data_IF_190584065119
#
_entry.id   IF_190584065119
#
_cell.length_a   1.000
_cell.length_b   1.000
_cell.length_c   1.000
_cell.angle_alpha   90.00
_cell.angle_beta   90.00
_cell.angle_gamma   90.00
#
_symmetry.space_group_name_H-M   'P 1'
#
loop_
_entity.id
_entity.type
_entity.pdbx_description
1 polymer ?
#
# COMPACT_ATOMS: atom_id res chain seq x y z
N UNK A 1 35.11 -22.39 1.63
CA UNK A 1 33.74 -22.07 1.83
C UNK A 1 32.94 -21.49 1.36
N UNK A 2 31.90 -22.85 0.15
CA UNK A 2 31.54 -22.18 -0.87
C UNK A 2 30.24 -21.84 -0.63
N UNK A 3 29.79 -20.19 -0.62
CA UNK A 3 28.49 -19.26 -0.53
C UNK A 3 27.40 -20.91 -1.07
N UNK A 4 26.38 -21.04 -0.21
CA UNK A 4 25.06 -21.83 -0.53
C UNK A 4 24.42 -21.34 -1.69
N UNK A 5 23.89 -21.56 -2.59
CA UNK A 5 23.08 -21.76 -4.02
C UNK A 5 22.20 -21.05 -3.95
N UNK A 6 22.36 -19.68 -4.26
CA UNK A 6 21.24 -18.66 -4.02
C UNK A 6 19.82 -18.96 -4.79
N UNK A 7 18.49 -19.07 -3.93
CA UNK A 7 17.29 -19.09 -4.57
C UNK A 7 17.22 -18.16 -5.75
N UNK A 8 16.86 -18.62 -7.03
CA UNK A 8 16.02 -17.37 -8.13
C UNK A 8 15.11 -16.31 -7.60
N UNK A 9 15.23 -15.21 -8.62
CA UNK A 9 14.74 -14.13 -7.80
C UNK A 9 14.98 -13.14 -6.35
N UNK A 10 15.59 -14.21 -5.53
CA UNK A 10 16.56 -13.28 -4.46
C UNK A 10 16.74 -12.11 -4.64
N UNK A 11 17.94 -11.70 -5.80
CA UNK A 11 18.25 -10.49 -6.09
C UNK A 11 18.21 -9.71 -7.27
N UNK A 12 18.80 -8.46 -7.44
CA UNK A 12 19.04 -7.68 -8.57
C UNK A 12 17.76 -6.89 -9.24
N UNK A 13 17.48 -7.25 -10.51
CA UNK A 13 16.42 -6.51 -10.76
C UNK A 13 14.93 -7.37 -10.22
N UNK A 14 14.84 -8.24 -9.67
CA UNK A 14 14.07 -9.05 -9.31
C UNK A 14 13.42 -8.48 -8.02
N UNK A 15 14.15 -7.81 -7.04
CA UNK A 15 14.25 -7.20 -5.95
C UNK A 15 13.93 -5.91 -5.95
N UNK A 16 14.50 -4.99 -7.11
CA UNK A 16 13.80 -3.50 -7.39
C UNK A 16 12.73 -3.28 -7.52
N UNK A 17 12.19 -3.84 -7.99
CA UNK A 17 10.69 -3.44 -7.98
C UNK A 17 9.63 -4.04 -7.39
N UNK A 18 8.25 -3.39 -7.00
CA UNK A 18 7.33 -4.13 -6.51
C UNK A 18 5.90 -3.91 -7.02
N UNK A 19 5.22 -4.65 -7.60
CA UNK A 19 3.49 -4.97 -8.15
C UNK A 19 3.15 -3.75 -7.28
N UNK A 20 1.69 -3.36 -7.68
CA UNK A 20 1.03 -2.70 -7.61
C UNK A 20 0.13 -3.32 -6.42
N UNK A 21 -0.44 -4.53 -6.67
CA UNK A 21 -0.94 -5.54 -5.70
C UNK A 21 -0.20 -5.97 -4.42
N UNK A 22 1.14 -6.01 -4.29
CA UNK A 22 2.55 -6.16 -3.26
C UNK A 22 2.27 -4.95 -2.45
N UNK A 23 2.70 -3.81 -3.25
CA UNK A 23 2.51 -2.10 -3.14
C UNK A 23 1.39 -1.71 -1.93
N UNK A 24 -0.14 -2.33 -2.46
CA UNK A 24 -1.41 -2.19 -1.46
C UNK A 24 -1.19 -2.86 -0.24
N UNK A 25 -0.84 -4.40 -0.73
CA UNK A 25 -0.51 -4.98 0.68
C UNK A 25 0.51 -4.80 1.82
N UNK A 26 1.62 -4.00 1.50
CA UNK A 26 2.91 -3.95 2.12
C UNK A 26 1.79 -2.89 3.02
N UNK A 27 1.88 -1.58 2.41
CA UNK A 27 1.15 -0.48 2.57
C UNK A 27 -0.13 -0.52 3.82
N UNK A 28 -0.45 -1.60 3.40
CA UNK A 28 -2.44 -2.00 4.03
C UNK A 28 -3.02 -1.35 3.20
N UNK A 29 -3.41 -0.35 2.52
CA UNK A 29 -3.97 0.80 1.84
C UNK A 29 -5.16 0.35 1.24
N UNK A 30 -6.39 1.15 1.42
CA UNK A 30 -7.00 1.08 -0.29
C UNK A 30 -6.60 1.40 -1.61
N UNK A 31 -6.91 1.06 -3.03
CA UNK A 31 -6.72 1.16 -4.33
C UNK A 31 -6.50 2.95 -4.24
N UNK A 32 -7.81 3.34 -4.00
CA UNK A 32 -8.03 4.86 -4.13
C UNK A 32 -6.95 5.47 -3.14
N UNK A 33 -7.00 5.31 -2.26
CA UNK A 33 -6.10 6.13 -1.04
C UNK A 33 -4.25 5.95 -1.63
N UNK A 34 -4.35 4.62 -2.00
CA UNK A 34 -2.50 4.36 -2.31
C UNK A 34 -2.48 4.97 -3.95
N UNK A 35 -3.56 5.32 -4.60
CA UNK A 35 -3.41 6.67 -5.53
C UNK A 35 -3.18 7.81 -5.44
N UNK A 36 -3.97 8.90 -4.50
CA UNK A 36 -4.40 9.86 -4.06
C UNK A 36 -2.79 9.76 -3.18
N UNK A 37 -2.27 8.82 -2.03
CA UNK A 37 -0.89 9.23 -1.34
C UNK A 37 0.05 9.36 -2.73
N UNK A 38 0.56 8.37 -3.78
CA UNK A 38 1.42 8.15 -4.79
C UNK A 38 1.05 9.36 -5.61
N UNK A 39 0.10 10.52 -6.02
CA UNK A 39 0.11 11.74 -6.68
C UNK A 39 0.15 12.98 -5.69
N UNK A 40 0.34 12.54 -4.46
CA UNK A 40 0.72 13.71 -3.51
C UNK A 40 2.03 13.57 -3.61
N UNK A 41 3.07 12.40 -3.29
CA UNK A 41 4.38 11.91 -3.36
C UNK A 41 5.09 11.98 -4.21
N UNK A 42 4.84 11.91 -5.37
CA UNK A 42 5.22 12.41 -6.87
C UNK A 42 5.68 10.75 -7.16
N UNK A 43 4.96 9.46 -6.81
CA UNK A 43 5.64 8.42 -7.03
C UNK A 43 4.62 7.87 -8.00
N UNK A 44 5.58 7.57 -9.19
CA UNK A 44 4.48 6.89 -10.41
C UNK A 44 5.04 5.47 -10.67
N UNK A 45 3.86 5.07 -11.11
CA UNK A 45 4.75 3.59 -11.92
C UNK A 45 5.84 3.47 -12.81
N UNK A 46 6.87 2.73 -12.89
CA UNK A 46 7.89 2.65 -13.32
C UNK A 46 7.81 1.15 -14.31
N UNK A 47 8.33 1.47 -15.25
CA UNK A 47 8.67 0.00 -16.16
C UNK A 47 10.22 -0.64 -16.05
N UNK A 48 9.88 -1.68 -15.68
CA UNK A 48 11.40 -2.70 -15.42
C UNK A 48 11.71 -3.23 -17.10
N UNK A 49 13.23 -2.89 -17.54
CA UNK A 49 13.91 -3.20 -18.52
C UNK A 49 13.65 -4.64 -18.52
N UNK A 50 13.70 -5.59 -17.86
CA UNK A 50 13.64 -6.83 -17.45
C UNK A 50 12.20 -7.52 -17.06
N UNK A 51 11.27 -7.18 -17.53
CA UNK A 51 10.23 -7.36 -17.25
C UNK A 51 9.72 -9.35 -16.91
N UNK A 52 9.91 -9.72 -17.66
CA UNK A 52 9.49 -11.46 -17.21
C UNK A 52 10.78 -11.55 -15.83
N UNK A 53 11.84 -10.82 -16.09
CA UNK A 53 12.60 -11.22 -14.74
C UNK A 53 12.13 -10.85 -13.40
N UNK A 54 11.71 -9.23 -13.17
CA UNK A 54 10.74 -9.06 -12.51
C UNK A 54 9.49 -10.00 -11.93
N UNK A 55 8.92 -9.99 -13.11
CA UNK A 55 7.56 -10.86 -12.97
C UNK A 55 7.73 -12.55 -12.52
N UNK A 56 8.62 -13.13 -12.16
CA UNK A 56 9.03 -14.43 -12.06
C UNK A 56 8.76 -15.15 -12.96
N UNK A 57 9.11 -14.98 -14.34
CA UNK A 57 8.90 -16.01 -15.63
C UNK A 57 7.75 -15.11 -16.16
N UNK A 58 6.13 -14.79 -15.56
CA UNK A 58 5.18 -14.41 -16.11
C UNK A 58 5.12 -13.43 -16.74
N UNK A 59 4.82 -13.15 -18.41
CA UNK A 59 4.59 -11.73 -19.52
C UNK A 59 3.62 -11.49 -19.25
N UNK A 60 2.50 -11.69 -17.89
CA UNK A 60 1.08 -10.73 -17.80
C UNK A 60 1.94 -9.14 -17.08
N UNK A 61 0.86 -8.36 -18.22
CA UNK A 61 0.95 -7.09 -18.24
C UNK A 61 0.61 -6.39 -15.92
N UNK A 62 1.94 -6.10 -15.76
CA UNK A 62 1.67 -5.31 -14.33
C UNK A 62 1.82 -4.26 -14.43
N UNK A 63 1.63 -3.16 -13.34
CA UNK A 63 2.13 -2.18 -12.56
C UNK A 63 3.08 -1.84 -11.75
N UNK A 64 4.24 -2.02 -11.87
CA UNK A 64 5.68 -1.54 -10.85
C UNK A 64 5.80 -0.66 -10.42
N UNK A 65 6.41 -0.89 -9.21
CA UNK A 65 7.02 0.92 -8.47
C UNK A 65 8.43 0.42 -7.90
N UNK A 66 9.18 1.25 -7.33
CA UNK A 66 10.37 1.14 -6.84
C UNK A 66 10.21 0.70 -5.62
N UNK A 67 10.84 -0.49 -5.28
CA UNK A 67 10.88 -0.84 -3.95
C UNK A 67 11.58 0.26 -3.13
N UNK A 68 12.25 0.79 -2.96
CA UNK A 68 12.78 2.31 -2.34
C UNK A 68 11.66 3.53 -2.03
N UNK A 69 10.87 3.45 -3.07
CA UNK A 69 10.27 5.00 -3.07
C UNK A 69 8.77 3.88 -2.05
N UNK A 70 8.68 3.00 -2.44
CA UNK A 70 7.32 1.88 -1.33
C UNK A 70 7.83 1.85 0.06
N UNK A 71 9.15 1.67 0.63
CA UNK A 71 9.32 1.62 1.39
C UNK A 71 9.40 3.06 2.53
N UNK A 72 10.18 4.29 1.84
CA UNK A 72 9.78 5.48 2.04
C UNK A 72 8.35 6.12 2.10
N UNK A 73 7.71 5.49 1.65
CA UNK A 73 6.10 5.61 2.09
C UNK A 73 5.58 5.18 3.36
N UNK A 74 6.22 4.11 3.74
CA UNK A 74 6.13 2.94 4.91
C UNK A 74 5.82 3.74 6.27
N UNK A 75 7.31 4.43 6.00
CA UNK A 75 7.25 5.58 6.87
C UNK A 75 6.69 6.65 7.34
N UNK A 76 5.94 7.17 6.52
CA UNK A 76 4.78 8.27 6.08
C UNK A 76 4.04 8.53 7.18
N UNK A 77 4.26 9.14 7.60
CA UNK A 77 3.06 9.80 8.86
C UNK A 77 1.65 9.77 7.91
N UNK A 78 1.60 10.31 6.76
CA UNK A 78 0.70 10.01 6.23
C UNK A 78 -0.18 8.41 5.90
N UNK A 79 0.26 7.61 6.09
CA UNK A 79 -0.18 6.40 5.79
C UNK A 79 -0.64 5.80 7.09
N UNK A 80 -0.43 6.34 8.29
CA UNK A 80 -1.10 6.26 9.39
C UNK A 80 -2.26 6.80 9.56
N UNK A 81 -2.42 7.97 9.52
CA UNK A 81 -4.21 8.73 9.16
C UNK A 81 -5.16 7.78 7.91
N UNK A 82 -4.51 7.48 6.81
CA UNK A 82 -5.23 6.63 6.22
C UNK A 82 -5.61 5.32 6.56
N UNK A 83 -4.58 4.75 7.27
CA UNK A 83 -5.33 3.69 8.01
C UNK A 83 -6.59 3.89 9.06
N UNK A 84 -5.82 4.76 9.95
CA UNK A 84 -7.24 5.19 10.75
C UNK A 84 -8.39 5.38 10.23
N UNK A 85 -8.58 6.56 8.82
CA UNK A 85 -9.69 6.76 8.36
C UNK A 85 -10.30 5.04 8.03
N UNK A 86 -9.52 4.48 7.18
CA UNK A 86 -10.00 3.10 6.62
C UNK A 86 -10.74 1.64 8.18
N UNK A 87 -9.98 2.30 8.99
CA UNK A 87 -10.58 1.65 10.34
C UNK A 87 -11.65 2.19 10.76
N UNK A 88 -11.46 3.28 10.93
CA UNK A 88 -13.39 4.29 11.00
C UNK A 88 -14.86 3.60 10.66
N UNK A 89 -13.93 3.78 9.32
CA UNK A 89 -15.27 3.34 8.06
C UNK A 89 -15.66 1.82 8.50
N UNK A 90 -15.17 0.72 8.70
CA UNK A 90 -15.01 -0.66 8.87
C UNK A 90 -15.60 -0.53 10.18
N UNK A 91 -15.71 0.03 11.36
CA UNK A 91 -16.33 0.34 12.51
C UNK A 91 -17.76 0.74 12.60
N UNK A 92 -17.80 1.70 11.85
CA UNK A 92 -19.03 2.30 11.32
C UNK A 92 -19.99 1.62 10.75
N UNK A 93 -19.52 1.18 9.94
CA UNK A 93 -20.19 -0.32 9.11
C UNK A 93 -20.53 -1.13 9.60
N UNK A 94 -19.60 -1.86 10.50
CA UNK A 94 -19.79 -2.78 11.30
C UNK A 94 -21.36 -2.26 12.20
N UNK A 95 -21.22 -0.94 12.90
CA UNK A 95 -22.07 -0.28 13.90
C UNK A 95 -23.69 -0.23 13.14
N UNK A 96 -23.59 0.64 11.97
CA UNK A 96 -24.74 0.09 11.37
C UNK A 96 -25.44 -0.61 10.99
N UNK A 97 -24.48 -1.74 10.72
CA UNK A 97 -25.21 -3.18 10.29
C UNK A 97 -25.74 -4.16 11.27
N UNK A 98 -25.54 -3.58 12.52
CA UNK A 98 -25.63 -4.07 13.50
C UNK A 98 -27.04 -3.29 14.03
N UNK A 99 -27.35 -2.15 13.74
CA UNK A 99 -28.25 -1.42 14.13
C UNK A 99 -28.34 -0.87 15.23
N UNK A 100 -27.10 -0.53 15.82
CA UNK A 100 -26.31 -0.36 17.14
C UNK A 100 -26.46 1.07 17.28
N UNK A 101 -27.36 2.33 17.49
CA UNK A 101 -27.47 3.53 17.03
C UNK A 101 -26.36 4.31 18.34
N UNK A 102 -26.35 3.67 19.67
CA UNK A 102 -25.25 4.46 20.78
C UNK A 102 -24.07 3.74 20.26
N UNK A 103 -23.67 3.00 19.62
CA UNK A 103 -22.07 2.87 19.15
C UNK A 103 -21.66 3.48 18.15
N UNK A 104 -22.80 3.61 17.02
CA UNK A 104 -22.96 4.49 15.70
C UNK A 104 -22.37 6.17 15.93
N UNK A 105 -23.22 6.51 16.97
CA UNK A 105 -23.25 7.75 17.79
C UNK A 105 -21.85 7.90 17.99
N UNK A 106 -21.17 7.63 18.90
CA UNK A 106 -19.90 7.32 19.42
C UNK A 106 -18.72 7.29 18.50
N UNK A 107 -18.87 6.36 17.92
CA UNK A 107 -18.30 6.35 16.47
C UNK A 107 -18.39 7.42 15.55
N UNK A 108 -18.88 8.21 15.20
CA UNK A 108 -19.58 9.71 14.65
C UNK A 108 -18.58 10.46 14.93
N UNK A 109 -18.79 10.68 16.46
CA UNK A 109 -18.35 11.94 17.35
C UNK A 109 -16.75 11.55 16.90
N UNK A 110 -16.27 10.57 16.83
CA UNK A 110 -14.92 10.09 16.69
C UNK A 110 -14.12 10.06 15.44
N UNK A 111 -14.83 10.69 14.85
CA UNK A 111 -14.11 10.75 13.23
C UNK A 111 -12.70 11.48 13.23
N UNK A 112 -11.67 10.48 12.43
CA UNK A 112 -10.66 10.83 12.70
C UNK A 112 -10.30 12.05 11.26
N UNK A 113 -10.07 13.30 11.79
CA UNK A 113 -10.08 14.54 10.84
C UNK A 113 -8.12 14.05 10.78
N UNK A 114 -7.69 14.33 9.77
CA UNK A 114 -6.40 14.94 9.05
C UNK A 114 -6.22 15.78 8.37
N UNK A 115 -5.26 16.89 8.17
CA UNK A 115 -5.33 17.92 7.49
C UNK A 115 -4.27 17.68 6.90
N UNK A 116 -4.49 17.66 5.49
CA UNK A 116 -3.13 17.69 4.67
C UNK A 116 -2.13 19.16 4.41
N UNK A 117 -1.98 19.17 5.89
CA UNK A 117 -0.68 20.48 5.72
C UNK A 117 0.27 20.60 4.47
N UNK A 118 0.35 21.27 3.39
CA UNK A 118 1.30 21.38 2.37
C UNK A 118 2.49 22.29 2.98
#
# INVERSE_FOLDING_TARGET
MGGTKKRKFERGAATAFLSRNKALKKLQLSLPDFRALCIFKGIYPVEPLHKKKVNKGSTAAKTYYNLKDIQFLSHDQLVAKFREKKQYVRRLKKAVAKKNRFAESIIRDNKPVYSLKS
#
